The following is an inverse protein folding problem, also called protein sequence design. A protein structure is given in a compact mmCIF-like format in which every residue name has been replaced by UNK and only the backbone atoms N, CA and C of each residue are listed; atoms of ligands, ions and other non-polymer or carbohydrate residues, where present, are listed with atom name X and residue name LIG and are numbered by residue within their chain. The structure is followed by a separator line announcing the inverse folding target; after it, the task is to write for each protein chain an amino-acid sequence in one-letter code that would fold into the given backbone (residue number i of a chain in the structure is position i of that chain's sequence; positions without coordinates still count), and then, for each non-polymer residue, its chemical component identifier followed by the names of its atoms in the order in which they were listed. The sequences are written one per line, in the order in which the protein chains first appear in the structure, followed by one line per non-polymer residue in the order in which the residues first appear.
data_IF_776607348810
#
_entry.id   IF_776607348810
#
_cell.length_a   1.000
_cell.length_b   1.000
_cell.length_c   1.000
_cell.angle_alpha   90.00
_cell.angle_beta   90.00
_cell.angle_gamma   90.00
#
_symmetry.space_group_name_H-M   'P 1'
#
loop_
_entity.id
_entity.type
_entity.pdbx_description
1 polymer ?
#
# COMPACT_ATOMS: atom_id res chain seq x y z
N UNK A 1 -32.82 17.19 1.86
CA UNK A 1 -32.89 16.04 0.76
C UNK A 1 -32.22 14.59 2.39
N UNK A 2 -33.00 13.61 2.03
CA UNK A 2 -32.17 12.56 2.75
C UNK A 2 -31.26 12.06 2.36
N UNK A 3 -30.27 11.74 3.35
CA UNK A 3 -28.99 11.50 2.97
C UNK A 3 -28.66 9.98 2.28
N UNK A 4 -28.55 9.52 1.09
CA UNK A 4 -28.61 8.50 0.37
C UNK A 4 -27.12 7.71 0.82
N UNK A 5 -27.22 6.98 1.98
CA UNK A 5 -26.69 5.93 2.04
C UNK A 5 -26.32 4.88 0.99
N UNK A 6 -24.78 5.40 0.26
CA UNK A 6 -24.35 4.37 -0.85
C UNK A 6 -24.80 2.83 -0.69
N UNK A 7 -24.90 1.82 -1.80
CA UNK A 7 -24.86 0.78 -1.52
C UNK A 7 -23.57 0.30 -0.73
N UNK A 8 -23.86 -0.35 0.16
CA UNK A 8 -22.81 -0.44 1.17
C UNK A 8 -21.60 -1.47 1.05
N UNK A 9 -21.74 -1.92 -0.20
CA UNK A 9 -20.28 -2.97 -0.97
C UNK A 9 -20.41 -2.30 -2.33
N UNK A 10 -19.03 -1.95 -2.46
CA UNK A 10 -18.28 -2.10 -3.90
C UNK A 10 -17.23 -2.89 -4.33
N UNK A 11 -17.04 -2.87 -5.65
CA UNK A 11 -15.92 -4.37 -5.91
C UNK A 11 -15.80 -3.97 -7.14
N UNK A 12 -14.26 -4.73 -7.69
CA UNK A 12 -13.69 -3.80 -8.72
C UNK A 12 -12.67 -5.19 -9.59
N UNK A 13 -12.74 -5.06 -10.46
CA UNK A 13 -11.73 -6.52 -11.27
C UNK A 13 -10.51 -5.72 -11.27
N UNK A 14 -9.31 -6.60 -10.45
CA UNK A 14 -8.00 -6.55 -10.36
C UNK A 14 -7.48 -6.90 -11.47
N UNK A 15 -7.36 -8.32 -11.60
CA UNK A 15 -6.83 -9.28 -12.45
C UNK A 15 -8.07 -10.40 -12.55
N UNK A 16 -7.40 -10.99 -13.68
CA UNK A 16 -7.80 -12.36 -14.43
C UNK A 16 -6.48 -13.65 -14.97
N UNK A 17 -6.56 -14.22 -13.50
CA UNK A 17 -5.50 -14.94 -14.12
C UNK A 17 -5.11 -16.14 -14.44
N UNK A 18 -6.61 -16.52 -14.93
CA UNK A 18 -7.31 -17.48 -15.63
C UNK A 18 -8.85 -17.11 -16.23
N UNK A 19 -8.20 -17.13 -17.67
CA UNK A 19 -9.79 -17.48 -18.58
C UNK A 19 -10.13 -19.24 -18.64
N UNK A 20 -11.42 -18.58 -18.50
CA UNK A 20 -12.20 -19.97 -18.07
C UNK A 20 -12.48 -20.98 -19.51
N UNK A 21 -12.54 -20.01 -20.61
CA UNK A 21 -12.76 -20.42 -22.19
C UNK A 21 -11.22 -21.07 -22.72
N UNK A 22 -10.09 -20.60 -22.41
CA UNK A 22 -8.85 -21.19 -23.03
C UNK A 22 -8.43 -22.41 -22.00
N UNK A 23 -8.83 -22.88 -20.75
CA UNK A 23 -8.30 -23.06 -19.69
C UNK A 23 -7.86 -24.48 -19.76
N UNK A 24 -8.40 -25.37 -20.88
CA UNK A 24 -8.55 -26.80 -20.61
C UNK A 24 -7.79 -27.69 -19.65
N UNK A 25 -6.38 -26.86 -19.25
CA UNK A 25 -5.76 -27.85 -18.52
C UNK A 25 -4.65 -27.22 -17.03
N UNK A 26 -5.28 -26.28 -16.31
CA UNK A 26 -4.76 -25.52 -15.27
C UNK A 26 -5.30 -26.08 -13.63
N UNK A 27 -4.77 -26.54 -12.78
CA UNK A 27 -4.90 -27.14 -11.81
C UNK A 27 -5.96 -25.82 -10.66
N UNK A 28 -6.94 -26.57 -10.56
CA UNK A 28 -7.81 -26.37 -9.29
C UNK A 28 -7.57 -25.35 -8.02
N UNK A 29 -5.99 -25.03 -7.90
CA UNK A 29 -5.85 -24.13 -6.92
C UNK A 29 -5.34 -22.52 -7.42
N UNK A 30 -5.80 -21.84 -9.07
CA UNK A 30 -5.56 -20.56 -9.17
C UNK A 30 -6.78 -20.11 -9.32
N UNK A 31 -7.17 -18.72 -8.76
CA UNK A 31 -7.72 -18.37 -8.22
C UNK A 31 -8.42 -17.79 -10.54
N UNK A 32 -9.33 -17.60 -11.13
CA UNK A 32 -10.27 -17.31 -11.75
C UNK A 32 -9.66 -15.39 -11.94
N UNK A 33 -10.24 -14.92 -11.01
CA UNK A 33 -10.58 -13.32 -10.72
C UNK A 33 -9.50 -12.98 -9.59
N UNK A 34 -9.35 -11.92 -9.53
CA UNK A 34 -8.66 -11.13 -8.36
C UNK A 34 -9.75 -9.88 -8.26
N UNK A 35 -10.56 -9.59 -7.12
CA UNK A 35 -11.61 -8.38 -7.08
C UNK A 35 -11.47 -7.43 -5.56
N UNK A 36 -10.95 -6.51 -5.87
CA UNK A 36 -10.79 -5.53 -4.41
C UNK A 36 -12.23 -5.29 -4.49
N UNK A 37 -12.08 -5.69 -2.92
CA UNK A 37 -13.68 -4.89 -2.32
C UNK A 37 -13.80 -4.04 -1.50
N UNK A 38 -14.73 -3.00 -1.63
CA UNK A 38 -14.65 -2.12 -0.20
C UNK A 38 -15.68 -2.23 0.18
N UNK A 39 -16.12 -2.45 1.28
CA UNK A 39 -17.62 -2.35 2.30
C UNK A 39 -17.52 -1.44 3.48
N UNK A 40 -18.67 -0.60 3.62
CA UNK A 40 -19.14 0.43 4.73
C UNK A 40 -19.58 -0.81 5.71
N UNK A 41 -19.01 -0.49 6.73
CA UNK A 41 -19.27 -1.56 8.19
C UNK A 41 -19.85 -0.61 9.36
N UNK A 42 -20.96 -0.46 9.33
CA UNK A 42 -22.08 0.35 9.65
C UNK A 42 -21.70 0.40 11.19
N UNK A 43 -21.70 -0.84 11.81
CA UNK A 43 -21.14 -0.91 13.41
C UNK A 43 -19.60 -0.39 13.85
N UNK A 44 -18.68 -0.86 12.66
CA UNK A 44 -17.22 -0.15 13.48
C UNK A 44 -17.19 1.16 12.55
N UNK A 45 -18.09 1.75 11.63
CA UNK A 45 -18.22 2.77 11.11
C UNK A 45 -16.99 3.65 10.43
N UNK A 46 -16.74 2.19 9.85
CA UNK A 46 -15.49 2.28 8.97
C UNK A 46 -15.06 1.37 7.53
N UNK A 47 -14.88 1.99 6.53
CA UNK A 47 -14.68 0.89 5.31
C UNK A 47 -13.41 -0.30 5.65
N UNK A 48 -14.15 -1.35 5.68
CA UNK A 48 -13.36 -2.48 5.38
C UNK A 48 -12.83 -2.52 3.41
N UNK A 49 -11.59 -3.14 3.63
CA UNK A 49 -11.36 -3.39 2.09
C UNK A 49 -10.47 -4.60 2.48
N UNK A 50 -10.17 -5.28 0.96
CA UNK A 50 -9.56 -6.63 0.79
C UNK A 50 -9.53 -7.11 -0.74
N UNK A 51 -8.59 -7.87 -1.20
CA UNK A 51 -8.45 -8.40 -2.56
C UNK A 51 -9.26 -9.77 -2.39
N UNK A 52 -10.37 -9.99 -2.85
CA UNK A 52 -11.06 -11.47 -2.86
C UNK A 52 -10.57 -12.49 -4.10
N UNK A 53 -10.18 -13.58 -3.56
CA UNK A 53 -9.80 -14.66 -4.81
C UNK A 53 -10.90 -15.38 -5.10
N UNK A 54 -11.61 -15.05 -6.42
CA UNK A 54 -13.10 -16.02 -6.61
C UNK A 54 -12.24 -17.30 -7.21
N UNK A 55 -12.35 -18.61 -7.00
CA UNK A 55 -11.69 -19.76 -7.57
C UNK A 55 -12.18 -20.51 -8.43
N UNK A 56 -13.97 -19.72 -9.20
CA UNK A 56 -14.02 -20.88 -9.86
C UNK A 56 -15.54 -19.88 -10.48
N UNK A 57 -16.03 -19.57 -12.04
CA UNK A 57 -16.84 -19.08 -12.52
C UNK A 57 -18.37 -20.20 -12.05
N UNK A 58 -19.42 -19.01 -11.44
CA UNK A 58 -20.52 -19.43 -11.12
C UNK A 58 -20.73 -19.37 -9.39
N UNK A 59 -19.32 -19.10 -8.67
CA UNK A 59 -19.32 -19.08 -7.49
C UNK A 59 -19.55 -17.27 -6.69
N UNK A 60 -20.02 -17.40 -6.15
CA UNK A 60 -20.58 -15.78 -4.88
C UNK A 60 -19.25 -15.38 -4.79
N UNK A 61 -19.52 -14.32 -5.05
CA UNK A 61 -18.67 -13.28 -4.72
C UNK A 61 -18.45 -13.05 -2.89
N UNK A 62 -17.37 -13.67 -2.39
CA UNK A 62 -17.63 -14.34 -0.81
C UNK A 62 -16.22 -14.27 -0.49
N UNK A 63 -15.86 -13.88 0.77
CA UNK A 63 -14.53 -14.66 1.34
C UNK A 63 -14.42 -14.67 2.72
N UNK A 64 -14.14 -15.48 3.35
CA UNK A 64 -13.51 -15.05 4.97
C UNK A 64 -12.25 -14.86 5.03
N UNK A 65 -11.54 -13.36 5.19
CA UNK A 65 -9.78 -13.13 5.26
C UNK A 65 -10.06 -12.46 6.68
N UNK A 66 -8.78 -12.44 6.73
CA UNK A 66 -7.98 -11.82 7.92
C UNK A 66 -7.22 -10.37 7.54
N UNK A 67 -8.74 -9.19 7.34
CA UNK A 67 -8.17 -8.01 7.17
C UNK A 67 -8.45 -6.90 8.46
N UNK A 68 -7.75 -5.35 7.93
CA UNK A 68 -7.40 -4.40 8.82
C UNK A 68 -8.49 -3.78 9.11
N UNK A 69 -9.07 -3.86 10.48
CA UNK A 69 -10.07 -3.48 10.92
C UNK A 69 -9.99 -1.91 12.07
N UNK A 70 -10.51 -1.21 11.53
CA UNK A 70 -10.48 0.32 12.09
C UNK A 70 -11.77 0.22 13.24
N UNK A 71 -11.60 0.21 13.91
CA UNK A 71 -12.98 0.69 15.33
C UNK A 71 -12.56 2.06 15.60
N UNK A 72 -13.54 2.77 15.11
CA UNK A 72 -13.85 4.43 16.00
C UNK A 72 -14.26 4.55 16.92
N UNK A 73 -15.45 3.49 17.28
CA UNK A 73 -16.30 3.54 18.39
C UNK A 73 -15.29 3.18 19.79
N UNK A 74 -14.48 1.97 19.36
CA UNK A 74 -13.97 1.32 20.55
C UNK A 74 -12.20 2.23 20.28
N UNK A 75 -12.01 3.21 19.84
CA UNK A 75 -10.48 3.14 19.19
C UNK A 75 -9.66 2.09 19.27
N UNK A 76 -10.15 1.38 18.52
CA UNK A 76 -9.42 0.03 18.28
C UNK A 76 -8.93 -0.47 16.99
N UNK A 77 -7.48 -0.31 16.42
CA UNK A 77 -6.74 -1.07 15.54
C UNK A 77 -6.48 -2.36 15.69
N UNK A 78 -6.75 -3.32 14.45
CA UNK A 78 -7.04 -4.79 14.34
C UNK A 78 -6.16 -5.05 13.09
N UNK A 79 -5.28 -5.52 12.94
CA UNK A 79 -4.20 -5.61 11.86
C UNK A 79 -4.75 -6.81 11.30
N UNK A 80 -5.43 -8.24 11.65
CA UNK A 80 -5.52 -9.26 11.69
C UNK A 80 -7.24 -10.09 12.11
N UNK A 81 -7.98 -9.04 12.05
CA UNK A 81 -9.53 -9.55 12.52
C UNK A 81 -9.87 -10.36 11.47
N UNK A 82 -10.47 -11.09 11.45
CA UNK A 82 -11.11 -12.15 10.98
C UNK A 82 -12.69 -11.63 10.09
N UNK A 83 -12.43 -10.86 9.26
CA UNK A 83 -13.99 -10.67 8.63
C UNK A 83 -14.53 -11.14 7.48
N UNK A 84 -16.24 -11.17 7.02
CA UNK A 84 -16.67 -11.99 6.04
C UNK A 84 -17.02 -10.85 5.30
N UNK A 85 -16.33 -11.18 3.98
CA UNK A 85 -17.08 -10.27 2.90
C UNK A 85 -17.88 -10.93 2.14
N UNK A 86 -19.46 -10.34 1.95
CA UNK A 86 -20.29 -10.70 0.98
C UNK A 86 -21.03 -10.11 0.48
N UNK A 87 -21.31 -10.24 -1.11
CA UNK A 87 -22.03 -9.46 -1.92
C UNK A 87 -22.97 -9.95 -2.34
N UNK A 88 -23.23 -11.32 -2.19
CA UNK A 88 -24.69 -11.80 -2.96
C UNK A 88 -24.99 -12.03 -4.21
N UNK A 89 -23.41 -11.05 -5.24
CA UNK A 89 -23.24 -11.53 -6.62
C UNK A 89 -22.57 -12.62 -6.79
N UNK A 90 -22.66 -13.36 -8.28
CA UNK A 90 -21.90 -14.27 -8.96
C UNK A 90 -21.00 -13.97 -9.77
N UNK A 91 -19.61 -14.52 -9.91
CA UNK A 91 -19.09 -14.53 -11.13
C UNK A 91 -19.60 -15.17 -12.51
N UNK A 92 -19.98 -14.48 -13.28
CA UNK A 92 -20.34 -15.25 -14.48
C UNK A 92 -19.36 -15.61 -15.71
N UNK A 93 -18.64 -14.73 -15.81
CA UNK A 93 -17.56 -14.74 -16.75
C UNK A 93 -16.02 -13.77 -16.49
N UNK A 94 -14.97 -13.96 -17.45
CA UNK A 94 -13.91 -13.62 -16.73
C UNK A 94 -12.58 -13.71 -18.09
N UNK A 95 -12.69 -12.64 -18.92
CA UNK A 95 -11.54 -12.50 -19.43
C UNK A 95 -10.00 -11.50 -19.16
N UNK A 96 -9.19 -12.52 -19.37
CA UNK A 96 -7.89 -11.69 -18.96
C UNK A 96 -6.86 -11.68 -20.68
N UNK A 97 -5.70 -10.96 -19.90
CA UNK A 97 -4.70 -10.12 -20.49
C UNK A 97 -4.35 -11.86 -21.50
N UNK A 98 -3.88 -11.85 -23.04
CA UNK A 98 -3.66 -12.35 -23.91
C UNK A 98 -2.11 -12.83 -23.86
N UNK A 99 -1.93 -13.91 -23.84
CA UNK A 99 -0.21 -13.99 -23.55
C UNK A 99 0.19 -14.37 -25.40
N UNK A 100 1.06 -13.54 -25.78
CA UNK A 100 2.04 -14.18 -26.92
C UNK A 100 2.92 -15.18 -26.73
N UNK A 101 3.56 -15.97 -27.18
CA UNK A 101 4.76 -16.50 -27.40
C UNK A 101 5.56 -16.11 -28.35
N UNK A 102 6.75 -15.52 -27.69
CA UNK A 102 7.15 -14.34 -28.73
C UNK A 102 8.04 -15.46 -29.66
N UNK A 103 8.67 -16.12 -29.63
CA UNK A 103 9.15 -17.50 -30.58
C UNK A 103 8.20 -17.83 -31.94
N UNK A 104 7.22 -17.56 -31.87
CA UNK A 104 5.94 -18.26 -32.43
C UNK A 104 5.92 -16.43 -33.41
N UNK A 105 6.36 -15.52 -33.19
CA UNK A 105 5.99 -14.33 -33.43
C UNK A 105 7.15 -13.66 -33.49
N UNK A 106 8.53 -14.02 -34.47
CA UNK A 106 9.83 -12.57 -34.37
C UNK A 106 9.56 -11.15 -35.16
N UNK A 107 9.05 -11.42 -35.78
CA UNK A 107 8.49 -9.83 -36.35
C UNK A 107 8.14 -8.58 -35.73
N UNK A 108 7.34 -9.38 -34.69
CA UNK A 108 6.62 -8.37 -33.44
C UNK A 108 7.85 -7.73 -32.59
N UNK A 109 9.27 -8.47 -32.48
CA UNK A 109 10.02 -8.01 -32.10
C UNK A 109 9.85 -8.01 -30.44
N UNK A 110 9.11 -8.56 -29.76
CA UNK A 110 8.56 -8.47 -28.90
C UNK A 110 9.58 -9.19 -27.33
N UNK A 111 9.62 -8.60 -26.66
CA UNK A 111 10.51 -9.12 -25.51
C UNK A 111 9.87 -9.34 -23.96
N UNK A 112 9.76 -10.54 -23.76
CA UNK A 112 8.89 -11.15 -22.64
C UNK A 112 9.92 -10.68 -21.47
N UNK A 113 9.29 -10.42 -20.23
CA UNK A 113 10.02 -10.14 -18.97
C UNK A 113 10.52 -11.04 -18.41
N UNK A 114 11.65 -10.88 -17.73
CA UNK A 114 13.14 -11.72 -17.35
C UNK A 114 12.36 -13.14 -16.24
N UNK A 115 12.19 -13.72 -16.75
CA UNK A 115 11.95 -15.37 -16.31
C UNK A 115 10.80 -15.46 -17.14
N UNK A 116 9.91 -15.07 -17.58
CA UNK A 116 8.72 -15.25 -18.32
C UNK A 116 9.33 -15.89 -19.32
N UNK A 117 8.27 -17.00 -20.20
CA UNK A 117 8.50 -17.39 -21.68
C UNK A 117 7.70 -16.49 -22.59
N UNK A 118 6.28 -16.20 -21.79
CA UNK A 118 5.06 -15.09 -22.90
C UNK A 118 5.45 -13.87 -22.59
N UNK A 119 4.98 -13.33 -23.50
CA UNK A 119 4.41 -11.41 -23.72
C UNK A 119 3.24 -11.48 -23.22
N UNK A 120 2.72 -10.18 -22.38
CA UNK A 120 1.86 -10.11 -22.08
C UNK A 120 1.39 -8.65 -23.27
N UNK A 121 0.31 -8.71 -23.46
CA UNK A 121 -0.09 -8.01 -24.54
C UNK A 121 -0.38 -6.15 -23.59
N UNK A 122 -1.34 -6.68 -22.50
CA UNK A 122 -1.44 -5.10 -22.30
C UNK A 122 -2.39 -4.96 -21.95
N UNK A 123 -3.34 -6.36 -22.42
CA UNK A 123 -5.17 -6.01 -22.58
C UNK A 123 -5.79 -6.09 -20.78
N UNK A 124 -6.59 -4.96 -20.82
CA UNK A 124 -7.27 -4.72 -19.33
C UNK A 124 -8.00 -6.16 -19.19
N UNK A 125 -8.04 -6.23 -18.28
CA UNK A 125 -9.17 -7.97 -17.75
C UNK A 125 -10.34 -7.44 -17.82
N UNK A 126 -11.60 -8.13 -18.08
CA UNK A 126 -12.71 -7.82 -18.21
C UNK A 126 -13.18 -9.05 -17.29
N UNK A 127 -14.26 -8.29 -16.73
CA UNK A 127 -15.34 -9.96 -15.99
C UNK A 127 -16.56 -9.62 -16.10
N UNK A 128 -17.93 -10.52 -15.98
CA UNK A 128 -19.49 -10.73 -15.80
C UNK A 128 -19.90 -11.09 -14.71
N UNK A 129 -20.09 -10.23 -14.20
CA UNK A 129 -21.11 -10.48 -12.94
C UNK A 129 -22.79 -10.40 -12.75
N UNK A 130 -23.15 -11.65 -12.42
CA UNK A 130 -24.79 -11.29 -11.86
C UNK A 130 -25.22 -10.66 -10.65
N UNK A 131 -25.56 -10.00 -10.52
CA UNK A 131 -26.38 -9.53 -9.02
C UNK A 131 -27.50 -10.05 -8.32
N UNK A 132 -27.44 -10.40 -7.33
CA UNK A 132 -28.18 -10.99 -6.38
C UNK A 132 -29.50 -10.06 -7.11
N UNK A 133 -30.10 -9.39 -7.23
CA UNK A 133 -31.24 -9.24 -8.09
C UNK A 133 -31.45 -9.55 -9.82
N UNK A 134 -30.22 -10.31 -10.31
CA UNK A 134 -30.09 -10.85 -11.68
C UNK A 134 -29.77 -10.24 -12.27
N UNK A 135 -29.41 -9.05 -12.50
CA UNK A 135 -29.17 -7.99 -13.54
C UNK A 135 -27.49 -8.34 -13.80
N UNK A 136 -27.32 -8.67 -14.98
CA UNK A 136 -25.86 -8.77 -15.73
C UNK A 136 -24.66 -7.36 -15.38
N UNK A 137 -24.01 -7.19 -14.81
CA UNK A 137 -23.16 -5.67 -14.51
C UNK A 137 -21.45 -6.41 -15.08
N UNK A 138 -21.15 -5.55 -16.13
CA UNK A 138 -19.33 -5.50 -16.56
C UNK A 138 -18.63 -5.21 -15.72
N UNK A 139 -17.31 -5.67 -15.19
CA UNK A 139 -16.54 -5.21 -14.08
C UNK A 139 -15.18 -4.67 -15.30
N UNK A 140 -15.21 -3.47 -16.33
CA UNK A 140 -14.04 -2.35 -16.84
C UNK A 140 -13.27 -2.18 -15.66
N UNK A 141 -11.80 -2.57 -15.69
CA UNK A 141 -11.13 -1.55 -14.46
C UNK A 141 -10.99 -0.64 -15.13
N UNK A 142 -11.45 -0.13 -16.53
CA UNK A 142 -10.68 1.14 -17.25
C UNK A 142 -11.42 2.48 -16.86
N UNK A 143 -13.32 1.94 -16.79
CA UNK A 143 -13.90 2.83 -16.37
C UNK A 143 -14.16 3.11 -15.13
N UNK A 144 -13.95 2.46 -14.52
CA UNK A 144 -14.10 2.23 -12.85
C UNK A 144 -12.80 2.43 -12.36
N UNK A 145 -11.61 2.82 -12.59
CA UNK A 145 -10.37 3.20 -12.13
C UNK A 145 -10.01 4.35 -11.15
N UNK A 146 -10.81 4.78 -11.31
CA UNK A 146 -11.22 6.99 -11.15
C UNK A 146 -11.85 6.41 -9.49
N UNK A 147 -12.88 5.90 -9.31
CA UNK A 147 -13.98 5.30 -8.47
C UNK A 147 -13.15 4.34 -7.17
N UNK A 148 -12.73 3.39 -7.87
CA UNK A 148 -11.69 2.81 -7.11
C UNK A 148 -10.21 3.36 -6.30
N UNK A 149 -9.70 3.85 -7.33
CA UNK A 149 -8.77 5.01 -6.31
C UNK A 149 -9.21 5.78 -5.50
N UNK A 150 -10.30 6.60 -5.77
CA UNK A 150 -11.22 7.27 -4.69
C UNK A 150 -11.30 6.43 -3.45
N UNK A 151 -12.31 5.34 -3.89
CA UNK A 151 -12.08 4.57 -2.20
C UNK A 151 -10.96 4.03 -1.76
N UNK A 152 -10.03 3.53 -2.40
CA UNK A 152 -8.32 3.49 -1.91
C UNK A 152 -7.86 4.31 -1.10
N UNK A 153 -7.61 5.37 -1.67
CA UNK A 153 -7.60 6.84 -0.87
C UNK A 153 -8.15 7.16 0.69
N UNK A 154 -9.81 6.67 0.46
CA UNK A 154 -10.29 7.04 1.65
C UNK A 154 -9.85 5.72 2.86
N UNK A 155 -9.79 4.42 2.37
CA UNK A 155 -9.53 3.41 3.11
C UNK A 155 -7.96 4.09 3.99
N UNK A 156 -7.22 4.47 2.78
CA UNK A 156 -5.85 4.61 3.42
C UNK A 156 -5.66 5.52 4.45
N UNK A 157 -6.65 6.87 3.67
CA UNK A 157 -6.94 7.78 4.66
C UNK A 157 -7.61 7.37 6.72
N UNK A 158 -8.22 6.29 6.47
CA UNK A 158 -9.47 6.06 7.80
C UNK A 158 -8.04 5.25 8.40
N UNK A 159 -7.08 4.11 7.92
CA UNK A 159 -6.03 3.20 8.41
C UNK A 159 -5.01 4.37 8.52
N UNK A 160 -4.58 4.81 8.53
CA UNK A 160 -3.60 6.39 9.03
C UNK A 160 -3.56 7.13 10.09
N UNK A 161 -5.45 7.24 10.02
CA UNK A 161 -6.31 8.32 11.21
C UNK A 161 -5.86 7.05 12.47
N UNK A 162 -6.38 5.57 12.46
CA UNK A 162 -6.58 4.41 13.38
C UNK A 162 -5.16 4.52 14.23
N UNK A 163 -4.00 4.47 12.98
CA UNK A 163 -2.46 3.79 13.52
C UNK A 163 -2.18 5.36 14.44
N UNK A 164 -2.55 6.39 14.17
CA UNK A 164 -1.98 7.64 14.89
C UNK A 164 -2.85 7.19 16.29
N UNK A 165 -4.17 6.94 16.72
CA UNK A 165 -4.92 6.72 17.62
C UNK A 165 -4.41 5.39 18.28
N UNK A 166 -4.24 4.43 17.59
CA UNK A 166 -3.09 3.24 18.36
C UNK A 166 -1.37 3.76 18.72
N UNK A 167 -0.76 4.01 18.39
CA UNK A 167 0.29 5.17 18.63
C UNK A 167 0.35 6.38 19.82
N UNK A 168 -0.67 6.87 19.55
CA UNK A 168 -1.13 7.56 20.44
C UNK A 168 -1.79 7.28 21.97
N UNK A 169 -2.41 5.85 21.52
CA UNK A 169 -2.67 5.15 23.06
C UNK A 169 -1.85 3.97 23.86
N UNK A 170 -0.51 3.75 23.13
CA UNK A 170 0.50 3.54 23.56
C UNK A 170 1.00 4.30 24.88
N UNK A 171 1.35 3.49 25.86
CA UNK A 171 1.65 4.01 27.10
C UNK A 171 3.45 4.82 26.67
N UNK A 172 3.80 5.84 26.58
CA UNK A 172 4.55 6.80 26.63
C UNK A 172 5.48 6.15 27.80
N UNK A 173 6.64 4.80 27.08
CA UNK A 173 7.64 4.37 28.01
C UNK A 173 8.62 5.44 28.45
N UNK A 174 8.60 5.95 29.84
CA UNK A 174 9.53 7.13 29.99
C UNK A 174 9.14 8.60 29.83
N UNK A 175 8.21 9.39 30.55
CA UNK A 175 8.27 10.14 31.02
C UNK A 175 8.18 10.00 32.76
N UNK A 176 9.34 10.00 33.17
CA UNK A 176 9.96 10.57 34.69
C UNK A 176 10.11 11.77 34.75
N UNK A 177 8.70 11.94 35.73
CA UNK A 177 8.98 13.08 36.70
C UNK A 177 8.89 14.64 35.83
N UNK A 178 7.72 15.09 35.32
CA UNK A 178 7.45 16.33 35.24
C UNK A 178 5.86 16.84 35.62
N UNK A 179 5.39 17.55 36.53
CA UNK A 179 4.33 17.91 36.88
C UNK A 179 3.58 18.55 35.63
N UNK A 180 2.30 18.53 36.03
CA UNK A 180 0.88 18.29 35.32
C UNK A 180 1.00 20.11 34.54
N UNK A 181 1.39 20.93 34.82
CA UNK A 181 1.95 22.57 34.63
C UNK A 181 2.62 22.42 33.25
N UNK A 182 3.87 21.61 33.15
CA UNK A 182 4.47 21.63 31.76
C UNK A 182 4.07 21.05 30.22
N UNK A 183 3.06 20.11 30.90
CA UNK A 183 2.32 19.49 29.15
C UNK A 183 1.53 20.45 29.34
N UNK A 184 0.69 21.34 30.00
CA UNK A 184 -0.35 22.45 29.42
C UNK A 184 0.77 23.61 28.99
N UNK A 185 1.56 23.94 29.38
CA UNK A 185 2.21 24.74 28.64
C UNK A 185 2.72 24.82 27.46
N UNK A 186 3.23 23.64 26.83
CA UNK A 186 3.39 22.76 25.57
C UNK A 186 2.62 22.73 24.57
N UNK A 187 0.95 22.42 25.38
CA UNK A 187 -0.71 22.58 24.69
C UNK A 187 -1.09 24.19 24.49
N UNK A 188 -0.58 24.67 24.87
CA UNK A 188 -1.02 25.97 24.78
C UNK A 188 -0.22 26.87 24.03
N UNK A 189 1.54 26.64 23.89
CA UNK A 189 2.56 27.40 23.26
C UNK A 189 2.89 27.22 22.12
N UNK A 190 2.37 27.88 21.01
CA UNK A 190 2.64 28.10 19.84
C UNK A 190 1.95 28.61 18.69
N UNK A 191 0.68 29.70 18.84
CA UNK A 191 -0.16 30.07 18.03
C UNK A 191 0.77 31.05 17.26
N UNK A 192 1.32 30.42 16.65
CA UNK A 192 2.51 31.24 15.35
C UNK A 192 1.40 32.00 14.42
N UNK A 193 0.86 32.74 14.78
CA UNK A 193 -0.03 33.58 13.80
C UNK A 193 0.59 34.14 12.86
N UNK A 194 1.13 33.98 11.37
CA UNK A 194 1.41 34.57 10.64
C UNK A 194 0.75 36.15 9.82
N UNK A 195 1.93 37.40 10.68
CA UNK A 195 1.21 38.62 10.79
C UNK A 195 1.82 39.44 11.51
N UNK A 196 2.24 39.44 12.25
CA UNK A 196 2.72 40.51 13.51
C UNK A 196 4.29 40.60 13.44
N UNK A 197 5.06 41.69 13.88
CA UNK A 197 6.45 42.31 13.23
C UNK A 197 7.24 41.93 14.62
N UNK A 198 8.57 41.36 14.52
CA UNK A 198 9.27 41.17 15.82
C UNK A 198 10.22 41.92 16.07
N UNK A 199 9.89 42.33 17.59
CA UNK A 199 10.49 43.41 18.11
C UNK A 199 12.25 42.58 17.80
N UNK A 200 12.73 43.18 17.35
CA UNK A 200 14.42 42.95 17.32
C UNK A 200 15.14 42.87 19.27
N UNK A 201 15.95 41.97 19.91
CA UNK A 201 16.59 42.46 20.98
C UNK A 201 18.05 42.62 20.24
N UNK A 202 18.43 43.42 21.06
CA UNK A 202 19.73 44.20 21.36
C UNK A 202 21.13 43.20 21.34
N UNK A 203 21.91 43.19 20.46
CA UNK A 203 23.46 43.11 21.00
C UNK A 203 24.25 43.14 21.98
N UNK A 204 24.85 42.74 22.83
CA UNK A 204 25.67 43.81 23.88
C UNK A 204 27.37 42.94 23.63
N UNK A 205 28.30 43.47 23.53
CA UNK A 205 29.44 43.39 22.75
C UNK A 205 30.76 42.42 23.50
N UNK A 206 31.40 42.36 23.10
CA UNK A 206 32.80 41.43 23.14
C UNK A 206 33.65 42.03 24.31
N UNK A 207 34.20 40.95 25.48
CA UNK A 207 35.65 41.96 25.99
C UNK A 207 36.76 41.09 25.56
N UNK A 208 37.68 41.48 25.90
CA UNK A 208 39.13 41.64 24.61
C UNK A 208 39.94 40.41 25.21
N UNK A 209 41.28 40.34 24.87
CA UNK A 209 42.57 39.02 24.55
C UNK A 209 43.14 39.27 25.98
N UNK A 210 43.66 38.10 26.44
CA UNK A 210 45.22 37.82 27.06
C UNK A 210 44.58 36.60 27.59
N UNK A 211 46.10 36.15 28.00
CA UNK A 211 47.28 35.74 27.28
C UNK A 211 47.66 34.82 28.50
N UNK A 212 48.89 33.95 27.69
CA UNK A 212 49.64 32.97 28.00
C UNK A 212 48.89 31.07 28.40
N UNK A 213 49.66 30.26 28.25
CA UNK A 213 50.79 29.92 27.86
C UNK A 213 50.86 27.89 27.79
N UNK A 214 51.95 27.74 26.70
CA UNK A 214 52.22 26.02 27.00
C UNK A 214 51.64 25.42 26.07
N UNK A 215 51.77 24.80 25.02
CA UNK A 215 52.59 23.39 24.43
C UNK A 215 51.72 22.17 24.85
N UNK A 216 51.83 21.05 23.54
CA UNK A 216 52.81 20.89 23.02
C UNK A 216 52.16 20.11 21.40
N UNK A 217 52.69 20.29 20.07
CA UNK A 217 53.35 18.94 19.67
C UNK A 217 52.67 18.05 18.59
N UNK A 218 52.95 18.14 17.57
CA UNK A 218 53.31 16.97 16.62
C UNK A 218 52.29 17.37 15.53
N UNK A 219 52.11 17.85 14.46
CA UNK A 219 52.96 17.62 13.26
C UNK A 219 52.75 16.36 12.42
N UNK A 220 52.17 16.28 11.09
CA UNK A 220 51.74 15.30 9.47
C UNK A 220 51.90 14.32 9.89
N UNK A 221 50.86 14.07 9.04
CA UNK A 221 50.48 13.74 7.75
C UNK A 221 51.43 12.98 6.78
N UNK A 222 50.86 11.63 6.66
CA UNK A 222 51.15 11.29 5.07
C UNK A 222 50.32 9.84 4.81
N UNK A 223 49.90 9.57 4.03
CA UNK A 223 49.09 8.04 3.42
C UNK A 223 49.59 7.38 2.59
N UNK A 224 49.19 6.19 2.69
CA UNK A 224 49.95 4.50 2.07
C UNK A 224 48.60 3.93 1.47
N UNK A 225 48.79 3.84 0.46
CA UNK A 225 48.60 2.19 -0.62
C UNK A 225 47.73 1.29 0.15
N UNK A 226 47.01 0.08 -1.24
CA UNK A 226 46.63 -1.15 -0.68
C UNK A 226 45.93 -1.67 -1.95
N UNK A 227 46.52 -1.35 -3.02
CA UNK A 227 45.67 -2.56 -4.13
C UNK A 227 45.77 -4.41 -4.07
N UNK A 228 44.95 -4.93 -4.03
CA UNK A 228 45.12 -6.10 -4.52
C UNK A 228 43.75 -6.69 -5.38
N UNK A 229 44.22 -7.28 -6.70
CA UNK A 229 43.57 -7.86 -7.26
C UNK A 229 43.18 -9.65 -7.27
N UNK A 230 42.45 -10.15 -7.99
CA UNK A 230 41.98 -11.92 -7.86
C UNK A 230 42.10 -12.08 -9.14
N UNK A 231 42.32 -13.44 -9.51
CA UNK A 231 42.60 -13.62 -10.61
C UNK A 231 41.73 -14.53 -11.72
N UNK A 232 41.70 -14.33 -12.87
CA UNK A 232 40.88 -15.18 -13.92
C UNK A 232 40.92 -16.46 -13.70
N UNK A 233 40.39 -17.31 -13.94
CA UNK A 233 40.14 -19.07 -14.27
C UNK A 233 39.95 -19.44 -14.99
N UNK A 234 40.42 -20.14 -16.33
CA UNK A 234 40.73 -20.16 -17.79
C UNK A 234 39.71 -21.74 -17.14
N UNK A 235 39.08 -22.21 -19.00
CA UNK A 235 38.35 -23.22 -19.18
C UNK A 235 39.22 -24.64 -19.29
N UNK A 236 38.50 -26.07 -19.30
CA UNK A 236 39.06 -26.66 -20.28
C UNK A 236 37.71 -27.63 -20.95
N UNK A 237 38.17 -27.53 -22.70
CA UNK A 237 37.20 -28.54 -22.86
C UNK A 237 38.38 -29.90 -23.47
N UNK A 238 37.71 -30.75 -24.01
CA UNK A 238 36.50 -31.50 -23.96
C UNK A 238 36.77 -33.04 -23.59
N UNK A 239 36.65 -34.34 -23.78
CA UNK A 239 36.02 -34.21 -26.01
C UNK A 239 34.23 -34.63 -25.90
#
# INVERSE_FOLDING_TARGET
MPAVVPTSVNYFLKDVERDPSRDDKVRASRPVASISMFEWDTKLGTMLHDTLKILSVGQFITEKKKSIVVDIAASSYKEDAEVTFLTGDVLLDASGDFDIVPDQHPDLGLRPDKGRSNFKLGLLPEAIVMTGLGEMRELDPASERSKEQALKQRVDAERNEGKKLKEAAAPSGNMQDGTSEDMYKKMMGTANIPGMPKAAKAKNPKKPKGSDSGSSAGAHAAPDSGAKGKPKRSMPNPP
#
